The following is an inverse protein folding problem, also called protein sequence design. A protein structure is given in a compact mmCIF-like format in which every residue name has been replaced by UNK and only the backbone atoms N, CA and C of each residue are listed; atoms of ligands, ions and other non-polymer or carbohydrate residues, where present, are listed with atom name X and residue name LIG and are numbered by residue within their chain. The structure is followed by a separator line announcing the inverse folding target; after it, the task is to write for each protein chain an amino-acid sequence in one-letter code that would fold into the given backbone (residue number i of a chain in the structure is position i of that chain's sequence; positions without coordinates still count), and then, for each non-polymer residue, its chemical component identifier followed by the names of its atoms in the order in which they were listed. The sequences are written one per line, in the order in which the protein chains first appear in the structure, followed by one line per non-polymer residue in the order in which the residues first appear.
data_IF_190574598846
#
_entry.id   IF_190574598846
#
_cell.length_a   1.000
_cell.length_b   1.000
_cell.length_c   1.000
_cell.angle_alpha   90.00
_cell.angle_beta   90.00
_cell.angle_gamma   90.00
#
_symmetry.space_group_name_H-M   'P 1'
#
loop_
_entity.id
_entity.type
_entity.pdbx_description
1 polymer ?
#
# COMPACT_ATOMS: atom_id res chain seq x y z
N UNK A 1 -10.58 0.99 -12.21
CA UNK A 1 -10.36 1.13 -11.10
C UNK A 1 -11.64 1.43 -10.02
N UNK A 2 -12.68 0.16 -9.73
CA UNK A 2 -14.32 0.68 -9.01
C UNK A 2 -14.11 1.86 -7.99
N UNK A 3 -13.39 1.96 -7.16
CA UNK A 3 -13.26 2.99 -6.22
C UNK A 3 -13.01 4.32 -6.65
N UNK A 4 -13.56 5.33 -6.22
CA UNK A 4 -13.15 6.41 -6.14
C UNK A 4 -12.84 7.33 -4.95
N UNK A 5 -11.63 8.03 -4.34
CA UNK A 5 -11.47 8.81 -3.18
C UNK A 5 -12.52 10.33 -3.68
N UNK A 6 -13.27 10.97 -3.37
CA UNK A 6 -13.92 12.15 -2.99
C UNK A 6 -13.02 13.31 -2.11
N UNK A 7 -12.44 13.92 -2.73
CA UNK A 7 -11.67 14.89 -1.39
C UNK A 7 -11.53 16.05 -1.94
N UNK A 8 -12.62 16.54 -0.77
CA UNK A 8 -12.91 18.57 -1.12
C UNK A 8 -11.95 18.87 -0.27
N UNK A 9 -11.34 19.82 -1.30
CA UNK A 9 -10.86 21.10 -0.73
C UNK A 9 -11.03 21.92 0.36
N UNK A 10 -10.09 22.88 0.91
CA UNK A 10 -11.02 23.71 1.81
C UNK A 10 -12.19 24.85 1.14
N UNK A 11 -12.06 25.00 -0.02
CA UNK A 11 -12.90 26.18 -0.52
C UNK A 11 -14.02 25.19 -0.81
N UNK A 12 -13.67 23.97 -1.11
CA UNK A 12 -14.87 22.89 -1.70
C UNK A 12 -16.66 23.41 -1.37
N UNK A 13 -17.77 23.89 -1.75
CA UNK A 13 -18.93 23.50 -1.25
C UNK A 13 -19.14 22.09 -0.82
N UNK A 14 -19.81 22.21 -0.37
CA UNK A 14 -20.65 20.85 0.17
C UNK A 14 -21.56 20.27 -1.21
N UNK A 15 -22.34 21.20 -2.05
CA UNK A 15 -23.23 20.56 -2.45
C UNK A 15 -22.18 20.01 -4.04
N UNK A 16 -21.22 20.52 -4.28
CA UNK A 16 -20.24 19.80 -5.16
C UNK A 16 -19.89 18.56 -4.61
N UNK A 17 -19.57 18.16 -3.76
CA UNK A 17 -19.21 16.82 -2.70
C UNK A 17 -20.13 15.87 -3.51
N UNK A 18 -21.44 16.20 -2.99
CA UNK A 18 -22.66 15.72 -2.96
C UNK A 18 -23.06 15.31 -4.42
N UNK A 19 -22.57 16.43 -5.57
CA UNK A 19 -22.76 16.09 -6.95
C UNK A 19 -21.21 14.84 -7.52
N UNK A 20 -20.51 15.38 -7.15
CA UNK A 20 -19.46 14.40 -7.06
C UNK A 20 -19.42 13.21 -6.82
N UNK A 21 -20.23 12.70 -6.29
CA UNK A 21 -20.35 11.85 -5.38
C UNK A 21 -21.44 10.64 -5.97
N UNK A 22 -22.40 11.19 -6.36
CA UNK A 22 -24.02 10.89 -7.31
C UNK A 22 -23.47 10.79 -8.51
N UNK A 23 -22.58 11.37 -9.47
CA UNK A 23 -22.22 11.25 -10.58
C UNK A 23 -21.20 10.34 -10.58
N UNK A 24 -20.30 10.06 -9.38
CA UNK A 24 -19.65 8.23 -9.49
C UNK A 24 -20.82 7.46 -9.66
N UNK A 25 -21.43 7.22 -8.56
CA UNK A 25 -22.21 6.58 -8.72
C UNK A 25 -23.18 5.75 -9.94
N UNK A 26 -23.62 7.18 -10.83
CA UNK A 26 -24.12 6.69 -11.68
C UNK A 26 -23.05 6.51 -12.50
N UNK A 27 -21.75 6.34 -12.42
CA UNK A 27 -21.14 5.57 -13.86
C UNK A 27 -20.67 3.99 -12.65
N UNK A 28 -21.37 3.86 -12.29
CA UNK A 28 -20.92 2.60 -11.37
C UNK A 28 -19.87 2.50 -11.05
N UNK A 29 -19.40 3.46 -10.29
CA UNK A 29 -18.18 3.56 -9.03
C UNK A 29 -18.66 3.72 -7.63
N UNK A 30 -17.42 2.95 -7.10
CA UNK A 30 -17.85 3.20 -5.68
C UNK A 30 -17.05 4.34 -5.00
N UNK A 31 -17.75 5.67 -4.82
CA UNK A 31 -17.16 6.92 -4.56
C UNK A 31 -17.29 6.39 -2.46
N UNK A 32 -15.80 7.14 -2.30
CA UNK A 32 -15.93 6.65 -0.72
C UNK A 32 -15.41 9.29 -0.23
N UNK A 33 -15.46 9.17 0.48
CA UNK A 33 -15.20 10.65 1.10
C UNK A 33 -13.93 10.27 1.81
N UNK A 34 -12.94 11.73 1.32
CA UNK A 34 -11.72 11.60 2.50
C UNK A 34 -11.42 12.96 2.29
N UNK A 35 -11.07 12.88 3.61
CA UNK A 35 -10.59 14.58 3.86
C UNK A 35 -8.89 15.07 3.25
N UNK A 36 -8.80 15.90 2.58
CA UNK A 36 -7.61 16.12 2.05
C UNK A 36 -6.56 16.38 2.75
N UNK A 37 -5.71 15.56 2.83
CA UNK A 37 -4.50 14.59 3.94
C UNK A 37 -3.76 13.92 3.10
N UNK A 38 -2.68 13.91 2.81
CA UNK A 38 -1.35 13.12 2.34
C UNK A 38 -1.89 11.62 2.50
N UNK A 39 -1.71 11.13 1.15
CA UNK A 39 -2.16 9.53 0.86
C UNK A 39 -3.68 9.48 0.90
N UNK A 40 -4.85 10.32 1.64
CA UNK A 40 -6.35 9.96 1.75
C UNK A 40 -6.28 9.19 2.81
N UNK A 41 -7.25 8.02 2.07
CA UNK A 41 -7.45 6.67 2.70
C UNK A 41 -6.42 6.02 2.40
N UNK A 42 -6.39 5.07 1.08
CA UNK A 42 -5.91 4.01 0.56
C UNK A 42 -4.40 4.09 0.57
N UNK A 43 -3.72 4.94 -0.04
CA UNK A 43 -2.29 5.50 0.01
C UNK A 43 -2.14 5.95 1.42
N UNK A 44 -2.49 6.01 2.40
CA UNK A 44 -2.02 6.11 3.65
C UNK A 44 -2.15 5.17 4.05
N UNK A 45 -3.55 4.13 4.39
CA UNK A 45 -3.63 3.27 5.18
C UNK A 45 -2.67 2.02 4.80
N UNK A 46 -2.72 1.87 3.54
CA UNK A 46 -2.09 0.79 2.79
C UNK A 46 -0.33 1.05 2.64
N UNK A 47 0.32 1.81 3.34
CA UNK A 47 1.66 2.20 3.46
C UNK A 47 2.67 1.18 3.96
N UNK A 48 1.94 0.51 5.39
CA UNK A 48 2.60 -0.01 5.99
C UNK A 48 2.79 -1.40 5.75
N UNK A 49 1.87 -2.03 4.17
CA UNK A 49 2.24 -2.72 3.58
C UNK A 49 3.40 -3.53 2.60
N UNK A 50 3.56 -2.25 2.41
CA UNK A 50 5.02 -2.33 1.94
C UNK A 50 5.77 -1.69 2.84
N UNK A 51 6.09 -0.73 3.74
CA UNK A 51 6.73 -0.49 4.71
C UNK A 51 7.23 -1.64 6.01
N UNK A 52 6.27 -2.51 6.16
CA UNK A 52 6.79 -3.27 7.00
C UNK A 52 7.28 -4.53 6.41
N UNK A 53 7.02 -4.77 5.26
CA UNK A 53 7.40 -5.63 4.29
C UNK A 53 9.18 -5.43 4.02
N UNK A 54 9.10 -4.61 3.69
CA UNK A 54 10.59 -3.84 3.60
C UNK A 54 11.72 -3.66 4.99
N UNK A 55 10.94 -3.45 6.16
CA UNK A 55 11.81 -3.38 6.83
C UNK A 55 12.32 -5.29 7.83
N UNK A 56 10.95 -5.68 7.34
CA UNK A 56 11.57 -7.15 7.84
C UNK A 56 12.19 -7.92 6.98
N UNK A 57 12.45 -7.80 5.85
CA UNK A 57 13.76 -8.12 5.23
C UNK A 57 15.02 -7.17 4.96
N UNK A 58 14.92 -5.95 5.46
CA UNK A 58 16.22 -5.62 6.06
C UNK A 58 16.69 -5.64 7.44
N UNK A 59 15.93 -6.22 7.92
CA UNK A 59 16.72 -6.95 9.33
C UNK A 59 16.81 -8.12 9.10
N UNK A 60 16.94 -8.51 8.44
CA UNK A 60 16.91 -9.77 7.74
C UNK A 60 15.88 -11.27 8.24
N UNK A 61 15.15 -10.59 8.72
CA UNK A 61 13.89 -11.80 9.48
C UNK A 61 13.44 -12.81 8.40
N UNK A 62 13.46 -12.40 7.15
CA UNK A 62 12.63 -12.73 5.86
C UNK A 62 13.26 -12.48 4.48
N UNK A 63 13.83 -13.22 3.90
CA UNK A 63 13.53 -13.06 2.34
C UNK A 63 12.05 -12.47 1.65
N UNK A 64 12.05 -11.98 0.90
CA UNK A 64 11.01 -11.51 0.11
C UNK A 64 9.54 -12.39 -0.44
N UNK A 65 10.31 -13.43 -0.97
CA UNK A 65 9.63 -14.59 -1.19
C UNK A 65 8.28 -15.19 -0.20
N UNK A 66 9.17 -15.32 0.60
CA UNK A 66 8.66 -15.67 2.51
C UNK A 66 7.85 -14.63 3.39
N UNK A 67 8.30 -13.52 2.73
CA UNK A 67 7.02 -12.60 3.16
C UNK A 67 6.04 -12.51 2.19
N UNK A 68 6.37 -12.46 1.20
CA UNK A 68 4.94 -12.53 -0.06
C UNK A 68 4.45 -13.75 0.33
N UNK A 69 4.92 -14.79 0.44
CA UNK A 69 4.27 -16.20 0.45
C UNK A 69 3.58 -15.81 1.96
N UNK A 70 3.80 -15.56 2.70
CA UNK A 70 3.10 -15.59 3.83
C UNK A 70 1.61 -14.75 4.43
N UNK A 71 1.90 -13.21 3.16
CA UNK A 71 0.56 -12.82 3.38
C UNK A 71 0.01 -13.10 2.41
N UNK A 72 0.39 -13.77 1.45
CA UNK A 72 -1.27 -14.71 0.59
C UNK A 72 -1.36 -15.94 1.26
N UNK A 73 -0.74 -16.56 2.01
CA UNK A 73 -1.31 -17.81 2.66
C UNK A 73 -1.93 -18.04 4.01
N UNK A 74 -1.37 -17.11 4.81
CA UNK A 74 -1.77 -16.82 5.82
C UNK A 74 -2.26 -15.76 6.19
N UNK A 75 -2.25 -13.95 5.68
CA UNK A 75 -2.88 -13.33 5.52
C UNK A 75 -3.60 -13.24 4.64
N UNK A 76 -4.32 -13.99 3.63
CA UNK A 76 -5.47 -14.03 2.91
C UNK A 76 -5.32 -13.16 1.65
N UNK A 77 -4.11 -12.29 1.68
CA UNK A 77 -4.25 -11.49 0.40
C UNK A 77 -3.67 -11.61 -1.18
N UNK A 78 -4.44 -11.16 -1.80
CA UNK A 78 -4.00 -11.48 -3.17
C UNK A 78 -2.64 -11.50 -3.95
N UNK A 79 -1.83 -10.52 -3.35
CA UNK A 79 -0.35 -10.49 -3.89
C UNK A 79 0.03 -10.23 -2.47
N UNK A 80 1.34 -10.79 -2.69
CA UNK A 80 2.24 -10.18 -1.53
C UNK A 80 2.89 -8.90 -1.52
N UNK A 81 3.69 -8.37 -0.66
CA UNK A 81 4.57 -7.04 -0.41
C UNK A 81 5.01 -6.38 -1.80
N UNK A 82 5.97 -7.38 -2.17
CA UNK A 82 6.73 -6.79 -3.30
C UNK A 82 6.32 -7.05 -4.39
N UNK A 83 5.55 -8.39 -4.53
CA UNK A 83 4.78 -8.92 -6.03
C UNK A 83 3.88 -7.51 -6.38
N UNK A 84 3.33 -7.38 -5.61
CA UNK A 84 2.28 -6.04 -5.99
C UNK A 84 2.91 -4.50 -6.33
N UNK A 85 4.24 -4.51 -5.17
CA UNK A 85 4.95 -3.25 -5.63
C UNK A 85 5.66 -3.40 -7.39
N UNK A 86 6.14 -4.67 -7.52
CA UNK A 86 6.93 -5.25 -9.04
C UNK A 86 5.75 -5.02 -10.19
N UNK A 87 4.22 -4.95 -9.60
CA UNK A 87 3.00 -4.79 -10.63
C UNK A 87 2.95 -3.30 -10.75
N UNK A 88 2.78 -2.66 -9.55
CA UNK A 88 2.80 -1.07 -9.93
C UNK A 88 3.26 -0.53 -10.69
N UNK A 89 5.06 -0.91 -10.03
CA UNK A 89 6.16 0.04 -10.67
C UNK A 89 7.07 0.73 -9.09
N UNK A 90 8.17 0.12 -8.84
CA UNK A 90 9.20 0.58 -8.04
C UNK A 90 8.97 2.21 -7.69
N UNK A 91 9.50 3.35 -8.53
CA UNK A 91 9.61 4.05 -9.01
C UNK A 91 7.94 4.63 -8.45
N UNK A 92 7.26 4.55 -9.19
CA UNK A 92 5.85 4.99 -8.32
C UNK A 92 5.22 4.63 -6.91
N UNK A 93 5.51 3.59 -6.67
CA UNK A 93 5.59 3.16 -5.46
C UNK A 93 6.29 3.77 -4.40
N UNK A 94 7.58 4.15 -4.44
CA UNK A 94 8.59 4.42 -4.35
C UNK A 94 8.24 6.43 -4.24
N UNK A 95 7.90 6.98 -5.21
CA UNK A 95 7.39 8.27 -5.48
C UNK A 95 6.34 8.77 -4.55
N UNK A 96 5.10 7.97 -4.51
CA UNK A 96 4.51 8.51 -3.28
C UNK A 96 4.61 8.04 -1.74
N UNK A 97 5.51 6.78 -1.51
CA UNK A 97 6.26 6.82 -0.13
C UNK A 97 6.94 8.17 0.00
N UNK A 98 7.39 8.43 -0.67
CA UNK A 98 8.49 9.87 -0.79
C UNK A 98 7.82 11.17 -0.47
N UNK A 99 6.46 11.44 -1.00
CA UNK A 99 5.44 12.31 -0.83
C UNK A 99 5.19 12.16 0.22
N UNK A 100 4.39 11.29 1.22
CA UNK A 100 3.44 10.77 1.98
C UNK A 100 4.87 10.88 2.74
N UNK A 101 5.74 10.60 2.96
CA UNK A 101 6.85 11.10 3.91
C UNK A 101 7.16 12.27 4.33
N UNK A 102 7.37 13.31 2.78
CA UNK A 102 7.38 14.76 3.27
C UNK A 102 6.61 15.53 3.82
N UNK A 103 5.10 14.68 3.30
CA UNK A 103 3.60 16.04 3.32
C UNK A 103 3.70 15.31 5.17
N UNK A 104 3.45 14.35 5.89
CA UNK A 104 3.70 14.04 7.27
C UNK A 104 4.99 14.87 7.71
N UNK A 105 5.65 15.57 7.43
CA UNK A 105 6.72 16.09 8.57
C UNK A 105 7.38 15.27 8.85
N UNK A 106 8.24 14.40 7.76
CA UNK A 106 9.51 13.18 8.09
C UNK A 106 8.84 12.45 8.89
N UNK A 107 7.42 11.99 9.47
CA UNK A 107 7.43 10.80 10.28
C UNK A 107 7.79 9.56 9.95
N UNK A 108 8.56 9.18 10.98
CA UNK A 108 9.51 7.70 10.74
C UNK A 108 8.38 6.78 10.26
N UNK A 109 6.84 6.69 10.83
CA UNK A 109 5.98 5.97 10.19
C UNK A 109 6.06 5.57 8.50
N UNK A 110 6.07 6.79 7.77
CA UNK A 110 6.38 6.56 6.52
C UNK A 110 7.57 6.55 5.74
N UNK A 111 8.86 6.42 6.20
CA UNK A 111 9.56 6.61 6.24
C UNK A 111 9.98 5.78 4.67
N UNK A 112 10.56 6.40 3.62
CA UNK A 112 10.87 5.12 2.58
C UNK A 112 12.16 4.14 2.85
N UNK A 113 12.17 3.34 2.04
CA UNK A 113 13.51 2.08 2.01
C UNK A 113 14.42 2.24 1.60
N UNK A 114 15.61 2.36 1.85
CA UNK A 114 16.78 2.33 1.15
C UNK A 114 17.08 1.28 -0.22
N UNK A 115 16.57 -0.10 -0.13
CA UNK A 115 16.63 -0.72 -0.50
C UNK A 115 15.62 -0.57 -2.05
N UNK A 116 14.21 -0.08 -1.52
CA UNK A 116 13.47 0.47 -2.90
C UNK A 116 14.18 1.73 -3.61
N UNK A 117 14.61 2.81 -3.06
CA UNK A 117 15.03 3.87 -3.60
C UNK A 117 16.44 2.99 -4.32
N UNK A 118 17.06 1.80 -3.82
CA UNK A 118 18.41 1.38 -5.08
C UNK A 118 17.64 0.90 -5.94
N UNK A 119 16.33 0.24 -5.88
CA UNK A 119 15.55 -0.50 -7.21
C UNK A 119 15.33 0.20 -8.08
N UNK A 120 15.07 1.34 -7.41
CA UNK A 120 14.74 2.95 -8.28
C UNK A 120 15.82 3.66 -9.13
N UNK A 121 17.13 3.21 -8.51
CA UNK A 121 18.36 3.98 -9.17
C UNK A 121 19.09 2.85 -10.15
N UNK A 122 18.42 1.98 -9.95
CA UNK A 122 19.12 0.72 -11.01
C UNK A 122 18.31 0.39 -11.82
N UNK A 123 16.79 1.24 -12.30
CA UNK A 123 15.95 0.92 -12.98
C UNK A 123 15.05 -0.60 -13.29
N UNK A 124 15.05 -1.25 -11.89
CA UNK A 124 14.62 -2.31 -11.30
C UNK A 124 13.30 -1.99 -11.26
N UNK A 125 12.23 -1.61 -11.87
CA UNK A 125 11.13 -1.11 -11.36
C UNK A 125 9.75 -2.06 -11.41
N UNK A 126 10.20 -3.36 -11.69
CA UNK A 126 9.26 -4.15 -11.52
C UNK A 126 8.64 -4.61 -12.82
N UNK A 127 7.61 -5.19 -13.52
CA UNK A 127 7.17 -6.17 -14.32
C UNK A 127 7.61 -5.20 -15.52
N UNK A 128 7.31 -3.85 -15.62
CA UNK A 128 7.29 -3.20 -16.90
C UNK A 128 8.45 -3.01 -17.32
N UNK A 129 9.77 -3.22 -16.40
CA UNK A 129 11.13 -3.11 -16.80
C UNK A 129 11.79 -4.92 -16.69
N UNK A 130 10.77 -5.82 -16.88
CA UNK A 130 11.26 -7.30 -16.73
C UNK A 130 12.02 -7.49 -15.16
N UNK A 131 12.36 -6.81 -14.48
CA UNK A 131 12.77 -6.92 -13.17
C UNK A 131 13.06 -6.17 -12.37
N UNK A 132 12.32 -6.82 -11.04
CA UNK A 132 11.90 -5.62 -10.04
C UNK A 132 12.98 -6.39 -8.73
N UNK A 133 12.03 -6.59 -7.89
CA UNK A 133 12.43 -7.52 -6.44
C UNK A 133 12.16 -9.16 -6.89
N UNK A 134 11.74 -9.36 -8.03
CA UNK A 134 12.01 -10.48 -8.92
C UNK A 134 12.52 -10.50 -9.85
N UNK A 135 12.33 -11.16 -10.85
CA UNK A 135 13.30 -11.53 -12.19
C UNK A 135 11.92 -12.02 -13.11
N UNK A 136 11.70 -11.32 -13.83
CA UNK A 136 9.91 -11.61 -14.72
C UNK A 136 11.04 -12.43 -16.13
N UNK A 137 12.11 -12.46 -16.70
CA UNK A 137 12.39 -13.10 -17.85
C UNK A 137 12.06 -14.55 -18.24
N UNK A 138 12.04 -15.19 -19.29
CA UNK A 138 11.74 -16.14 -19.64
C UNK A 138 12.24 -17.35 -18.74
N UNK A 139 12.94 -17.60 -18.66
CA UNK A 139 14.09 -18.24 -17.87
C UNK A 139 13.98 -18.38 -16.77
N UNK A 140 13.66 -17.40 -15.89
CA UNK A 140 13.75 -17.20 -14.61
C UNK A 140 12.91 -17.95 -13.45
N UNK A 141 13.38 -18.83 -12.62
CA UNK A 141 12.56 -19.18 -11.36
C UNK A 141 12.43 -18.20 -10.47
N UNK A 142 11.20 -18.31 -9.59
CA UNK A 142 11.00 -17.37 -8.63
C UNK A 142 11.46 -18.07 -7.36
N UNK A 143 12.25 -17.57 -6.61
CA UNK A 143 12.90 -17.92 -4.77
C UNK A 143 11.55 -19.19 -4.72
N UNK A 144 12.42 -20.07 -3.59
CA UNK A 144 10.91 -20.41 -2.94
C UNK A 144 11.92 -19.94 -1.43
N UNK A 145 10.47 -20.03 -1.35
CA UNK A 145 9.92 -19.66 0.00
C UNK A 145 9.98 -20.30 1.19
N UNK A 146 10.62 -20.35 2.43
CA UNK A 146 10.29 -20.71 3.56
C UNK A 146 9.11 -20.94 3.66
N UNK A 147 9.04 -22.33 4.44
CA UNK A 147 7.45 -22.64 5.08
C UNK A 147 7.48 -23.06 6.46
N UNK A 148 7.91 -22.41 7.06
CA UNK A 148 7.88 -21.70 9.04
C UNK A 148 6.63 -21.22 9.34
N UNK A 149 5.24 -21.98 10.11
CA UNK A 149 4.52 -21.62 9.97
C UNK A 149 4.94 -20.39 11.06
N UNK A 150 5.45 -20.43 12.05
CA UNK A 150 5.77 -19.48 13.10
C UNK A 150 6.09 -18.35 12.54
N UNK A 151 7.07 -18.77 11.74
CA UNK A 151 7.64 -17.11 10.77
C UNK A 151 6.25 -16.60 10.65
N UNK A 152 5.29 -17.24 9.28
CA UNK A 152 4.76 -16.17 8.49
C UNK A 152 3.61 -16.03 9.22
N UNK A 153 3.33 -16.26 10.57
CA UNK A 153 2.26 -15.48 11.70
C UNK A 153 2.88 -14.59 12.24
N UNK A 154 4.21 -14.31 12.50
CA UNK A 154 4.86 -13.15 12.85
C UNK A 154 4.93 -12.28 11.64
N UNK A 155 5.01 -12.47 10.22
CA UNK A 155 5.40 -11.55 9.26
C UNK A 155 4.00 -10.90 9.30
N UNK A 156 3.01 -11.87 9.38
CA UNK A 156 1.21 -11.71 9.02
C UNK A 156 0.87 -10.39 10.55
N UNK A 157 1.16 -11.03 11.19
CA UNK A 157 0.29 -9.98 12.47
C UNK A 157 1.36 -8.71 12.59
N UNK A 158 2.62 -8.57 12.43
CA UNK A 158 3.23 -7.13 12.15
C UNK A 158 3.14 -6.21 11.28
N UNK A 159 2.56 -7.11 9.82
CA UNK A 159 2.04 -6.38 8.71
C UNK A 159 0.44 -5.33 8.99
N UNK A 160 0.05 -6.20 9.41
CA UNK A 160 -1.59 -6.18 9.92
C UNK A 160 -1.83 -5.45 10.85
N UNK A 161 -0.73 -5.61 12.73
CA UNK A 161 -1.17 -4.47 13.32
C UNK A 161 -0.50 -3.23 12.63
N UNK A 162 0.09 -3.18 11.99
CA UNK A 162 0.22 -1.42 11.57
C UNK A 162 -0.70 -1.01 10.21
N UNK A 163 -1.47 -2.12 9.48
CA UNK A 163 -2.29 -1.43 8.66
C UNK A 163 -3.60 -1.26 9.30
N UNK A 164 -4.03 -1.86 10.45
CA UNK A 164 -4.77 -1.61 12.07
C UNK A 164 -4.69 -0.16 12.66
N UNK A 165 -3.58 -0.01 12.97
CA UNK A 165 -2.98 1.07 13.07
C UNK A 165 -3.58 2.68 12.41
N UNK A 166 -2.99 2.72 11.02
CA UNK A 166 -3.11 3.75 10.69
C UNK A 166 -5.01 3.77 9.92
N UNK A 167 -5.40 2.62 10.36
CA UNK A 167 -6.59 2.75 9.96
C UNK A 167 -7.76 3.36 11.13
N UNK A 168 -7.19 2.89 12.30
CA UNK A 168 -7.70 3.87 13.37
C UNK A 168 -6.97 5.25 13.60
N UNK A 169 -6.04 5.31 13.62
CA UNK A 169 -5.63 6.61 13.22
C UNK A 169 -6.44 7.26 12.57
N UNK A 170 -6.43 7.26 11.05
CA UNK A 170 -7.50 7.75 10.32
C UNK A 170 -8.83 8.27 10.80
N UNK A 171 -9.44 7.14 11.58
CA UNK A 171 -10.92 7.21 12.05
C UNK A 171 -10.68 8.24 13.05
N UNK A 172 -9.71 8.12 13.54
CA UNK A 172 -9.54 9.24 14.75
C UNK A 172 -9.51 10.45 14.31
N UNK A 173 -8.41 11.34 13.23
CA UNK A 173 -8.11 12.26 13.16
C UNK A 173 -9.28 12.82 11.43
N UNK A 174 -10.86 11.98 11.62
CA UNK A 174 -11.39 12.25 11.46
C UNK A 174 -11.36 12.50 9.54
N UNK A 175 -10.35 11.47 9.08
CA UNK A 175 -9.81 11.57 7.70
C UNK A 175 -10.95 10.80 6.49
N UNK A 176 -11.46 9.85 7.25
CA UNK A 176 -13.07 9.73 6.62
C UNK A 176 -13.79 8.83 7.84
N UNK A 177 -15.07 8.54 7.68
CA UNK A 177 -16.13 7.45 8.34
C UNK A 177 -15.70 5.96 8.05
N UNK A 178 -15.89 5.69 9.24
CA UNK A 178 -15.63 4.15 9.43
C UNK A 178 -15.86 2.97 8.20
N UNK A 179 -17.21 3.34 7.94
CA UNK A 179 -17.56 3.09 6.33
C UNK A 179 -16.59 2.95 4.72
N UNK A 180 -16.18 4.69 4.59
CA UNK A 180 -15.58 4.78 3.68
C UNK A 180 -14.27 4.04 4.04
N UNK A 181 -13.53 4.01 5.34
CA UNK A 181 -12.11 3.53 5.51
C UNK A 181 -12.24 1.97 5.05
N UNK A 182 -13.39 1.22 5.68
CA UNK A 182 -13.63 -0.34 5.09
C UNK A 182 -13.82 -0.72 3.82
N UNK A 183 -14.36 0.55 3.57
CA UNK A 183 -15.00 0.36 1.91
C UNK A 183 -13.59 0.27 0.95
N UNK A 184 -13.26 1.76 1.28
CA UNK A 184 -12.02 1.80 0.48
C UNK A 184 -10.55 0.56 0.44
N UNK A 185 -10.57 -0.12 1.77
CA UNK A 185 -9.55 -1.01 1.57
C UNK A 185 -10.51 -2.51 1.46
N UNK A 186 -11.37 -2.50 0.77
CA UNK A 186 -11.97 -4.05 0.32
C UNK A 186 -12.38 -3.83 -1.50
N UNK A 187 -12.02 -3.16 -1.26
CA UNK A 187 -12.12 -2.33 -2.99
C UNK A 187 -11.50 -2.31 -3.91
#
# INVERSE_FOLDING_TARGET
LPLVEVVPGLATHEQHTKACVALMKAWGKTPVIAKDTPGFIVNRVARPFYGEALRIHEEGIADMATIDHAMKTVGGFKMGPFELMDLIGNDINFAVTSSVFKAFFYDPRYRPSLTQQRMVEANWLGRKTGRGYYDYSTDASLPEPKTDRDLHQMIVDRIVVMLISEAVDALQLGIASKEDLDLAMTK
#
